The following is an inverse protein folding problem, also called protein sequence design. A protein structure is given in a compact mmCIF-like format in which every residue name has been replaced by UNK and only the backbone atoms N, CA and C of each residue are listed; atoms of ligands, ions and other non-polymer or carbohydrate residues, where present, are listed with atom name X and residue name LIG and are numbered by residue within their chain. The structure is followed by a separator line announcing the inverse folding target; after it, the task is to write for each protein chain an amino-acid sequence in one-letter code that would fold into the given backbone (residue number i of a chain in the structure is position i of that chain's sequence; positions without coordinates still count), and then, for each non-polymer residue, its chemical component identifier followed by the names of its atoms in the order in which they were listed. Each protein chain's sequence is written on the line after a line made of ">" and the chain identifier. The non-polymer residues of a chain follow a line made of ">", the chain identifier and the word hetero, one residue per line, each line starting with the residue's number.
data_IF_972127193450
#
_entry.id   IF_972127193450
#
_cell.length_a   1.000
_cell.length_b   1.000
_cell.length_c   1.000
_cell.angle_alpha   90.00
_cell.angle_beta   90.00
_cell.angle_gamma   90.00
#
_symmetry.space_group_name_H-M   'P 1'
#
loop_
_entity.id
_entity.type
_entity.pdbx_description
1 polymer ?
#
# COMPACT_ATOMS: atom_id res chain seq x y z
N UNK A 1 -3.39 30.86 7.74
CA UNK A 1 -2.83 30.15 8.72
C UNK A 1 -2.51 28.84 8.27
N UNK A 2 -3.92 28.14 8.04
CA UNK A 2 -4.01 26.58 6.83
C UNK A 2 -4.10 26.97 5.30
N UNK A 3 -4.29 28.18 5.41
CA UNK A 3 -4.41 28.43 3.84
C UNK A 3 -3.81 30.25 4.25
N UNK A 4 -3.02 30.52 2.99
CA UNK A 4 -2.00 31.87 3.07
C UNK A 4 -2.34 32.77 1.58
N UNK A 5 -2.74 33.50 1.46
CA UNK A 5 -2.56 34.67 0.09
C UNK A 5 -1.18 34.63 -0.06
N UNK A 6 -0.68 34.27 -1.65
CA UNK A 6 0.93 34.49 -2.26
C UNK A 6 0.70 36.39 -2.09
N UNK A 7 1.81 36.91 -2.34
CA UNK A 7 2.26 37.87 -2.09
C UNK A 7 1.65 38.69 -3.41
N UNK A 8 1.43 38.18 -4.03
CA UNK A 8 0.73 38.63 -5.39
C UNK A 8 -1.04 38.87 -5.19
N UNK A 9 -1.51 38.33 -4.54
CA UNK A 9 -2.72 39.00 -3.99
C UNK A 9 -3.82 37.97 -4.85
N UNK A 10 -3.45 37.15 -5.76
CA UNK A 10 -4.21 36.53 -6.21
C UNK A 10 -4.38 34.66 -6.07
N UNK A 11 -3.17 34.08 -5.99
CA UNK A 11 -3.06 33.17 -5.25
C UNK A 11 -2.79 32.07 -3.96
N UNK A 12 -2.95 31.11 -3.73
CA UNK A 12 -3.09 30.62 -2.59
C UNK A 12 -2.16 30.10 -2.15
N UNK A 13 -1.65 29.66 -1.04
CA UNK A 13 -0.68 28.17 -0.98
C UNK A 13 -0.93 27.89 0.58
N UNK A 14 -0.62 26.65 0.80
CA UNK A 14 -0.61 25.78 1.88
C UNK A 14 0.14 27.29 2.80
N UNK A 15 -0.45 27.39 4.47
CA UNK A 15 -0.02 27.91 5.51
C UNK A 15 0.72 27.15 6.38
N UNK A 16 1.49 27.49 7.32
CA UNK A 16 2.45 26.87 8.33
C UNK A 16 1.41 25.81 9.39
N UNK A 17 -0.07 26.62 9.45
CA UNK A 17 -0.57 25.40 9.98
C UNK A 17 -1.07 24.26 9.30
N UNK A 18 -0.96 24.03 8.16
CA UNK A 18 -1.40 22.64 7.45
C UNK A 18 -0.40 21.49 7.48
N UNK A 19 1.15 21.88 7.35
CA UNK A 19 2.04 20.84 7.26
C UNK A 19 2.35 20.44 9.15
N UNK A 20 2.20 21.50 10.03
CA UNK A 20 1.48 21.24 11.37
C UNK A 20 0.82 20.24 11.83
N UNK A 21 -0.41 20.48 10.88
CA UNK A 21 -1.64 19.13 11.39
C UNK A 21 -1.20 18.10 10.94
N UNK A 22 -0.18 18.10 10.00
CA UNK A 22 -0.10 16.46 9.30
C UNK A 22 0.97 16.26 10.02
N UNK A 23 2.07 16.98 10.61
CA UNK A 23 3.31 16.02 11.48
C UNK A 23 2.52 15.45 13.11
N UNK A 24 1.66 16.40 13.20
CA UNK A 24 0.69 16.61 14.66
C UNK A 24 0.01 15.03 14.70
N UNK A 25 -0.78 15.06 13.49
CA UNK A 25 -1.05 13.58 13.22
C UNK A 25 -0.77 13.03 13.06
N UNK A 26 0.66 12.56 12.30
CA UNK A 26 1.55 11.46 12.01
C UNK A 26 2.35 11.17 13.39
N UNK A 27 2.43 12.01 14.22
CA UNK A 27 3.31 11.97 15.49
C UNK A 27 2.32 11.09 16.64
N UNK A 28 1.24 11.31 16.36
CA UNK A 28 0.41 11.08 17.58
C UNK A 28 -0.76 9.42 16.88
N UNK A 29 -0.21 9.67 15.55
CA UNK A 29 -0.99 7.88 14.75
C UNK A 29 -0.62 6.58 15.24
N UNK A 30 -1.34 5.86 16.30
CA UNK A 30 -0.95 5.03 16.43
C UNK A 30 -0.25 3.75 15.44
N UNK A 31 -1.39 3.76 14.18
CA UNK A 31 -1.03 3.12 13.04
C UNK A 31 0.76 2.74 12.86
N UNK A 32 1.23 3.55 12.69
CA UNK A 32 3.00 3.44 12.75
C UNK A 32 3.36 2.91 13.80
N UNK A 33 3.25 3.05 15.02
CA UNK A 33 3.95 2.85 16.52
C UNK A 33 3.50 0.78 16.82
N UNK A 34 2.33 0.57 15.95
CA UNK A 34 1.67 -0.43 16.18
C UNK A 34 1.88 -1.56 15.10
N UNK A 35 1.91 -1.09 13.52
CA UNK A 35 2.01 -1.76 12.50
C UNK A 35 3.76 -2.02 12.51
N UNK A 36 4.83 -0.74 13.05
CA UNK A 36 5.90 -0.31 12.79
C UNK A 36 6.67 -1.84 13.47
N UNK A 37 6.53 -2.51 14.20
CA UNK A 37 7.81 -3.85 15.20
C UNK A 37 7.59 -5.40 14.19
N UNK A 38 6.20 -5.54 13.58
CA UNK A 38 5.75 -6.49 12.44
C UNK A 38 6.82 -6.37 11.13
N UNK A 39 6.27 -4.61 10.82
CA UNK A 39 7.44 -4.63 9.30
C UNK A 39 8.48 -4.66 9.61
N UNK A 40 9.31 -4.46 10.63
CA UNK A 40 10.54 -4.03 10.51
C UNK A 40 10.93 -5.33 10.76
N UNK A 41 10.54 -6.10 12.10
CA UNK A 41 11.02 -7.52 11.63
C UNK A 41 11.00 -8.67 10.46
N UNK A 42 9.94 -8.56 9.69
CA UNK A 42 9.95 -8.95 8.31
C UNK A 42 10.93 -8.42 7.34
N UNK A 43 10.91 -7.24 7.57
CA UNK A 43 12.05 -6.49 6.53
C UNK A 43 13.33 -6.88 6.76
N UNK A 44 13.73 -6.67 8.08
CA UNK A 44 15.64 -7.23 8.73
C UNK A 44 15.11 -8.35 8.24
N UNK A 45 14.51 -9.96 8.77
CA UNK A 45 14.49 -11.02 8.11
C UNK A 45 14.76 -11.25 7.04
N UNK A 46 14.30 -10.85 5.88
CA UNK A 46 13.90 -11.01 4.21
C UNK A 46 14.91 -10.28 3.76
N UNK A 47 15.48 -8.82 4.30
CA UNK A 47 16.41 -8.29 3.57
C UNK A 47 15.30 -7.11 2.32
N UNK A 48 14.17 -6.96 3.01
CA UNK A 48 13.10 -6.53 1.81
C UNK A 48 13.02 -4.90 2.64
N UNK A 49 11.66 -4.10 1.59
CA UNK A 49 11.40 -3.25 1.77
C UNK A 49 9.87 -4.07 2.29
N UNK A 50 9.10 -3.53 3.01
CA UNK A 50 7.29 -3.53 3.52
C UNK A 50 6.87 -2.23 3.67
N UNK A 51 5.44 -2.12 3.32
CA UNK A 51 4.75 -1.04 3.04
C UNK A 51 3.27 -1.74 3.67
N UNK A 52 2.58 -0.69 3.92
CA UNK A 52 1.34 -0.79 4.05
C UNK A 52 0.44 0.73 3.47
N UNK A 53 -0.88 0.53 3.43
CA UNK A 53 -1.43 1.03 2.21
C UNK A 53 -2.79 1.17 2.36
N UNK A 54 -3.18 2.05 2.37
CA UNK A 54 -4.93 2.58 2.12
C UNK A 54 -5.10 2.86 0.67
N UNK A 55 -6.33 3.12 -0.02
CA UNK A 55 -7.07 3.57 -1.33
C UNK A 55 -6.94 5.04 -1.09
N UNK A 56 -6.80 5.95 -1.99
CA UNK A 56 -7.39 7.22 -2.00
C UNK A 56 -7.46 7.19 -3.54
N UNK A 57 -8.86 6.98 -3.94
CA UNK A 57 -9.57 7.54 -5.72
C UNK A 57 -9.06 6.09 -6.08
N UNK A 58 -8.36 6.24 -7.19
CA UNK A 58 -7.51 5.13 -8.16
C UNK A 58 -6.04 4.90 -7.97
N UNK A 59 -5.55 5.15 -6.56
CA UNK A 59 -4.35 5.38 -6.03
C UNK A 59 -4.03 4.55 -4.62
N UNK A 60 -3.43 3.79 -4.51
CA UNK A 60 -3.06 3.25 -3.05
C UNK A 60 -1.84 4.31 -2.27
N UNK A 61 -2.35 5.12 -1.11
CA UNK A 61 -1.63 6.07 -0.85
C UNK A 61 -0.46 5.23 0.88
N UNK A 62 0.20 5.34 0.68
CA UNK A 62 1.57 4.11 1.64
C UNK A 62 1.32 5.13 2.80
N UNK A 63 0.74 4.34 3.91
CA UNK A 63 0.91 4.92 5.01
C UNK A 63 1.95 4.63 6.32
N UNK A 64 2.69 3.42 5.87
CA UNK A 64 3.86 3.09 6.47
C UNK A 64 4.78 2.39 5.49
N UNK A 65 6.31 2.71 6.32
CA UNK A 65 7.28 1.74 5.25
C UNK A 65 8.58 1.77 6.42
N UNK A 66 8.81 0.34 5.73
CA UNK A 66 9.74 -0.07 6.79
C UNK A 66 10.75 -0.74 6.05
N UNK A 67 12.30 -0.95 6.02
CA UNK A 67 13.36 -1.41 4.76
C UNK A 67 14.39 -1.56 5.72
N UNK A 68 15.07 -3.06 5.54
CA UNK A 68 16.33 -3.73 5.79
C UNK A 68 17.04 -2.22 5.34
N UNK A 69 18.03 -2.23 6.32
CA UNK A 69 19.66 -1.71 5.63
C UNK A 69 19.91 -1.86 4.84
N UNK A 70 19.78 -3.26 4.35
CA UNK A 70 20.68 -4.10 2.83
C UNK A 70 19.93 -3.11 1.78
N UNK A 71 18.52 -2.81 1.91
CA UNK A 71 18.01 -2.15 0.98
C UNK A 71 18.52 -0.62 0.47
N UNK A 72 19.23 -0.52 -0.58
CA UNK A 72 19.36 0.88 -0.84
C UNK A 72 18.83 1.65 -2.14
N UNK A 73 18.23 1.03 -2.66
CA UNK A 73 17.50 1.07 -4.06
C UNK A 73 16.11 1.74 -4.02
N UNK A 74 14.94 1.65 -3.47
CA UNK A 74 13.56 1.53 -2.89
C UNK A 74 13.48 2.82 -2.17
N UNK A 75 13.10 3.93 -2.84
CA UNK A 75 12.98 5.25 -2.06
C UNK A 75 11.36 5.26 -2.36
N UNK A 76 10.92 4.45 -1.54
CA UNK A 76 9.50 5.08 -1.08
C UNK A 76 8.87 6.04 -0.07
N UNK A 77 8.07 7.02 -0.41
CA UNK A 77 7.88 8.08 0.85
C UNK A 77 6.71 7.59 1.44
N UNK A 78 6.55 7.66 2.86
CA UNK A 78 5.32 7.99 3.42
C UNK A 78 4.59 9.27 2.48
N UNK A 79 3.39 8.71 2.44
CA UNK A 79 2.37 9.68 1.59
C UNK A 79 2.60 9.84 -0.05
N UNK A 80 3.04 9.10 -0.19
CA UNK A 80 3.10 8.82 -1.52
C UNK A 80 2.15 8.00 -2.53
N UNK A 81 1.47 8.40 -3.56
CA UNK A 81 0.67 7.73 -4.08
C UNK A 81 0.84 7.14 -5.23
N UNK A 82 0.48 5.61 -5.35
CA UNK A 82 0.70 4.99 -6.82
C UNK A 82 -0.23 4.37 -7.44
N UNK A 83 -0.61 4.18 -9.09
CA UNK A 83 -1.78 3.86 -9.15
C UNK A 83 -2.03 2.51 -8.88
N UNK A 84 -3.28 1.71 -8.47
CA UNK A 84 -3.78 0.39 -7.80
C UNK A 84 -3.41 -0.54 -8.67
N UNK A 85 -3.67 -0.76 -10.47
CA UNK A 85 -3.63 -0.91 -11.54
C UNK A 85 -2.07 -1.62 -12.05
N UNK A 86 -1.36 -0.81 -11.40
CA UNK A 86 0.19 -1.29 -11.53
C UNK A 86 1.29 -1.68 -10.40
N UNK A 87 0.48 -2.10 -9.34
CA UNK A 87 1.02 -2.60 -8.08
C UNK A 87 0.02 -3.34 -7.74
N UNK A 88 0.99 -4.65 -6.83
CA UNK A 88 0.88 -5.88 -6.33
C UNK A 88 -0.05 -5.10 -4.40
N UNK A 89 -0.09 -4.03 -4.06
CA UNK A 89 -0.37 -3.28 -3.37
C UNK A 89 -2.02 -2.99 -3.53
N UNK A 90 -1.54 -2.54 -4.38
CA UNK A 90 -3.14 -1.48 -5.25
C UNK A 90 -3.78 -2.44 -5.52
N UNK A 91 -3.56 -3.60 -6.64
CA UNK A 91 -4.28 -4.94 -6.78
C UNK A 91 -4.78 -5.74 -5.53
N UNK A 92 -4.20 -5.98 -4.19
CA UNK A 92 -4.70 -6.41 -3.20
C UNK A 92 -5.71 -5.77 -2.72
N UNK A 93 -5.30 -4.17 -2.20
CA UNK A 93 -6.26 -2.98 -1.80
C UNK A 93 -7.72 -3.33 -2.82
N UNK A 94 -8.12 -3.36 -3.96
CA UNK A 94 -8.94 -3.42 -5.10
C UNK A 94 -9.90 -4.96 -4.78
N UNK A 95 -9.01 -5.75 -4.49
CA UNK A 95 -9.71 -7.46 -4.49
C UNK A 95 -10.39 -6.86 -3.10
N UNK A 96 -10.10 -6.87 -2.01
CA UNK A 96 -10.53 -6.26 -0.40
C UNK A 96 -11.63 -5.81 -0.79
N UNK A 97 -12.16 -4.75 -1.41
CA UNK A 97 -13.39 -3.80 -1.53
C UNK A 97 -14.54 -4.73 -1.74
N UNK A 98 -15.69 -4.25 -1.39
CA UNK A 98 -16.72 -4.39 -1.77
C UNK A 98 -17.31 -4.52 -2.93
N UNK A 99 -18.27 -5.57 -3.88
CA UNK A 99 -18.07 -5.92 -5.41
C UNK A 99 -18.58 -4.36 -5.82
N UNK A 100 -19.34 -3.60 -5.22
CA UNK A 100 -19.81 -2.76 -5.67
C UNK A 100 -18.83 -1.36 -5.94
N UNK A 101 -17.56 -1.03 -4.77
CA UNK A 101 -16.81 -0.21 -4.20
C UNK A 101 -15.49 -0.66 -5.27
N UNK A 102 -15.42 -1.94 -5.68
CA UNK A 102 -14.72 -2.42 -6.79
C UNK A 102 -14.62 -2.17 -7.87
N UNK A 103 -16.16 -2.61 -8.38
CA UNK A 103 -16.81 -2.38 -9.77
C UNK A 103 -16.63 -0.50 -10.27
N UNK A 104 -17.05 0.14 -9.33
CA UNK A 104 -16.14 1.20 -9.14
C UNK A 104 -15.24 2.16 -9.49
N UNK A 105 -14.41 1.72 -8.77
CA UNK A 105 -13.11 1.90 -9.34
C UNK A 105 -12.56 1.37 -10.17
N UNK A 106 -12.42 0.09 -10.37
CA UNK A 106 -12.07 -0.22 -11.91
C UNK A 106 -12.45 -0.01 -12.74
N UNK A 107 -13.62 0.50 -13.31
CA UNK A 107 -14.37 1.23 -13.97
C UNK A 107 -13.63 3.15 -14.15
N UNK A 108 -13.27 3.44 -12.81
CA UNK A 108 -12.64 4.76 -13.25
C UNK A 108 -11.02 4.16 -13.32
N UNK A 109 -10.34 3.45 -13.08
CA UNK A 109 -9.04 2.88 -13.84
C UNK A 109 -9.13 3.00 -15.39
N UNK A 110 -10.12 1.99 -15.59
CA UNK A 110 -10.53 1.81 -17.32
C UNK A 110 -10.56 3.39 -17.60
N UNK A 111 -11.40 4.48 -17.51
CA UNK A 111 -11.77 5.48 -18.21
C UNK A 111 -10.41 6.12 -18.08
N UNK A 112 -9.42 6.52 -16.86
CA UNK A 112 -8.01 7.27 -16.79
C UNK A 112 -7.30 6.38 -18.05
N UNK A 113 -7.37 5.79 -18.06
CA UNK A 113 -6.42 4.49 -18.85
C UNK A 113 -6.57 4.86 -19.94
N UNK A 114 -8.13 5.20 -20.80
CA UNK A 114 -8.48 6.06 -22.10
C UNK A 114 -8.48 4.67 -23.33
N UNK A 115 -8.88 4.87 -24.13
CA UNK A 115 -9.59 3.79 -25.34
C UNK A 115 -8.09 3.17 -25.40
N UNK A 116 -7.12 3.62 -25.21
CA UNK A 116 -5.68 3.33 -26.43
C UNK A 116 -4.88 1.79 -25.33
N UNK A 117 -5.62 0.73 -24.24
CA UNK A 117 -5.06 -0.31 -23.42
C UNK A 117 -6.39 -0.89 -23.31
N UNK A 118 -7.23 -1.50 -23.50
CA UNK A 118 -8.15 -2.38 -23.77
C UNK A 118 -7.90 -3.57 -22.53
N UNK A 119 -6.50 -4.04 -22.36
CA UNK A 119 -6.20 -4.83 -21.30
C UNK A 119 -5.51 -4.20 -20.27
N UNK A 120 -5.36 -2.79 -20.02
CA UNK A 120 -5.19 -2.03 -18.58
C UNK A 120 -5.18 -3.21 -17.55
N UNK A 121 -6.23 -3.96 -17.67
CA UNK A 121 -7.04 -4.63 -15.96
C UNK A 121 -6.74 -6.04 -16.11
N UNK A 122 -5.98 -6.47 -17.49
CA UNK A 122 -5.40 -8.08 -17.32
C UNK A 122 -4.69 -8.20 -16.60
N UNK A 123 -3.80 -7.92 -15.52
CA UNK A 123 -2.57 -7.84 -14.62
C UNK A 123 -3.56 -8.09 -13.39
N UNK A 124 -4.60 -7.16 -13.08
CA UNK A 124 -5.30 -6.73 -12.06
C UNK A 124 -6.22 -8.32 -11.77
N UNK A 125 -6.91 -8.48 -12.47
CA UNK A 125 -7.77 -10.23 -12.90
C UNK A 125 -7.11 -11.07 -12.28
N UNK A 126 -5.98 -11.24 -13.50
CA UNK A 126 -4.65 -12.61 -12.63
C UNK A 126 -4.71 -12.21 -11.39
N UNK A 127 -4.41 -11.09 -10.66
CA UNK A 127 -4.25 -10.53 -9.35
C UNK A 127 -5.15 -11.41 -8.52
N UNK A 128 -6.65 -10.62 -8.96
CA UNK A 128 -8.17 -11.41 -7.99
C UNK A 128 -7.81 -12.73 -8.25
N UNK A 129 -7.38 -13.62 -8.89
CA UNK A 129 -7.57 -14.62 -9.27
C UNK A 129 -6.32 -15.90 -8.37
N UNK A 130 -5.52 -15.41 -8.02
CA UNK A 130 -4.45 -15.45 -7.74
C UNK A 130 -4.62 -15.17 -6.14
N UNK A 131 -5.17 -14.14 -5.69
CA UNK A 131 -5.76 -13.90 -4.15
C UNK A 131 -7.11 -14.58 -3.92
N UNK A 132 -7.67 -15.50 -4.77
CA UNK A 132 -9.25 -16.37 -4.52
C UNK A 132 -8.06 -17.56 -4.17
N UNK A 133 -7.16 -17.99 -4.97
CA UNK A 133 -6.71 -19.25 -4.46
C UNK A 133 -5.79 -19.18 -4.23
N UNK A 134 -4.48 -18.63 -3.37
CA UNK A 134 -3.59 -18.53 -2.53
C UNK A 134 -3.42 -17.71 -1.39
N UNK A 135 -4.50 -16.38 -1.15
CA UNK A 135 -4.29 -15.04 -0.18
C UNK A 135 -3.57 -14.12 -0.71
N UNK A 136 -2.62 -14.39 -1.56
CA UNK A 136 -1.84 -13.22 -2.05
C UNK A 136 -1.22 -13.18 -3.84
N UNK A 137 -1.06 -11.46 -3.91
CA UNK A 137 -1.00 -11.06 -5.37
C UNK A 137 0.56 -11.07 -5.46
N UNK A 138 0.96 -10.45 -6.99
CA UNK A 138 2.19 -10.57 -7.36
C UNK A 138 2.22 -9.24 -8.72
N UNK A 139 3.50 -8.50 -8.21
CA UNK A 139 3.08 -7.73 -9.67
C UNK A 139 4.88 -7.31 -9.65
N UNK A 140 5.55 -7.04 -10.87
CA UNK A 140 6.70 -7.42 -11.39
C UNK A 140 7.06 -6.37 -12.31
N UNK A 141 7.86 -5.45 -12.31
CA UNK A 141 8.41 -4.65 -13.44
C UNK A 141 7.69 -3.61 -13.93
N UNK A 142 6.38 -3.75 -13.43
CA UNK A 142 5.48 -2.53 -13.93
C UNK A 142 5.69 -1.33 -13.89
N UNK A 143 5.90 -0.60 -12.36
CA UNK A 143 6.27 0.68 -12.12
C UNK A 143 7.92 0.96 -12.60
N UNK A 144 8.65 -0.33 -11.94
CA UNK A 144 9.90 0.06 -12.40
C UNK A 144 10.33 -1.32 -12.81
N UNK A 145 11.47 -1.15 -13.88
CA UNK A 145 12.64 -2.58 -14.32
C UNK A 145 12.96 -3.21 -13.21
N UNK A 146 13.19 -4.23 -13.41
CA UNK A 146 13.59 -5.18 -11.76
C UNK A 146 13.48 -4.74 -10.89
N UNK A 147 12.06 -4.81 -10.85
CA UNK A 147 11.07 -4.34 -9.40
C UNK A 147 9.92 -5.46 -9.27
N UNK A 148 10.47 -5.95 -8.05
CA UNK A 148 9.03 -6.91 -7.56
C UNK A 148 8.25 -6.59 -5.82
N UNK A 149 6.87 -7.13 -6.14
CA UNK A 149 6.15 -6.65 -5.06
C UNK A 149 4.84 -8.05 -4.44
N UNK A 150 5.03 -8.64 -3.46
CA UNK A 150 4.31 -9.51 -3.01
C UNK A 150 3.16 -8.69 -2.33
N UNK A 151 1.93 -8.76 -2.18
CA UNK A 151 0.69 -8.23 -1.12
C UNK A 151 -0.06 -8.86 -0.63
N UNK A 152 -1.03 -8.58 0.80
CA UNK A 152 -1.75 -9.35 1.20
C UNK A 152 -2.85 -8.40 1.61
N UNK A 153 -4.00 -8.54 1.44
CA UNK A 153 -5.17 -7.76 2.11
C UNK A 153 -5.15 -8.01 3.44
N UNK A 154 -5.33 -6.93 4.32
CA UNK A 154 -5.41 -6.47 5.68
C UNK A 154 -6.30 -5.72 6.13
N UNK A 155 -6.88 -6.54 6.74
CA UNK A 155 -8.27 -5.37 7.64
C UNK A 155 -7.78 -5.39 9.14
N UNK A 156 -8.30 -4.02 9.47
CA UNK A 156 -7.45 -3.64 10.54
C UNK A 156 -8.81 -2.52 11.45
N UNK A 157 -8.68 -2.20 12.52
CA UNK A 157 -9.45 -1.54 13.74
C UNK A 157 -10.55 -1.68 13.72
N UNK A 158 -11.39 -1.01 14.37
CA UNK A 158 -12.77 -1.64 14.15
C UNK A 158 -14.19 -0.20 14.18
N UNK A 159 -14.75 -0.23 13.18
CA UNK A 159 -15.05 -1.67 11.77
C UNK A 159 -13.99 -1.44 11.54
N UNK A 160 -13.35 -2.73 11.38
CA UNK A 160 -12.45 -3.20 10.15
C UNK A 160 -12.36 -2.33 8.83
N UNK A 161 -11.18 -1.56 8.67
CA UNK A 161 -11.20 -1.09 6.92
C UNK A 161 -10.03 -1.68 6.68
N UNK A 162 -10.12 -2.19 5.12
CA UNK A 162 -9.82 -2.33 3.97
C UNK A 162 -8.29 -1.94 4.05
N UNK A 163 -6.84 -2.52 3.96
CA UNK A 163 -5.69 -1.81 3.65
C UNK A 163 -4.94 -3.14 2.81
N UNK A 164 -4.01 -2.95 2.23
CA UNK A 164 -2.97 -4.44 2.00
C UNK A 164 -1.54 -4.40 2.75
N UNK A 165 -1.17 -5.09 2.79
CA UNK A 165 0.50 -5.00 3.14
C UNK A 165 1.01 -5.69 1.98
N UNK A 166 2.61 -4.93 1.67
CA UNK A 166 3.27 -5.51 1.05
C UNK A 166 4.84 -5.94 1.10
N UNK A 167 5.63 -6.49 0.56
CA UNK A 167 6.85 -6.61 0.97
C UNK A 167 7.25 -6.84 -0.85
N UNK A 168 8.55 -5.92 -0.79
CA UNK A 168 9.43 -6.05 -2.37
C UNK A 168 10.33 -5.25 -2.35
N UNK A 169 11.16 -5.52 -3.49
CA UNK A 169 12.71 -4.79 -3.77
C UNK A 169 12.51 -4.54 -5.43
N UNK A 170 13.42 -3.94 -5.51
CA UNK A 170 14.44 -3.15 -6.56
C UNK A 170 15.12 -4.55 -7.52
N UNK A 171 14.63 -5.74 -7.22
CA UNK A 171 15.99 -6.92 -7.77
C UNK A 171 14.79 -7.80 -8.61
N UNK A 172 15.62 -8.68 -9.51
CA UNK A 172 14.79 -9.70 -9.76
C UNK A 172 13.83 -10.58 -8.98
N UNK A 173 12.99 -10.99 -8.94
CA UNK A 173 11.66 -11.88 -8.19
C UNK A 173 12.52 -13.16 -8.19
N UNK A 174 12.31 -13.56 -6.93
CA UNK A 174 12.80 -15.23 -6.34
C UNK A 174 11.79 -15.66 -6.98
N UNK A 175 12.67 -17.08 -7.06
CA UNK A 175 11.79 -18.18 -7.07
C UNK A 175 10.77 -18.40 -6.66
N UNK A 176 9.48 -19.11 -7.31
CA UNK A 176 8.36 -18.94 -7.00
C UNK A 176 7.75 -20.14 -5.47
N UNK A 177 8.76 -20.86 -5.57
CA UNK A 177 9.07 -21.53 -4.33
C UNK A 177 9.44 -21.34 -2.96
N UNK A 178 10.00 -20.35 -3.28
CA UNK A 178 10.70 -19.46 -1.88
C UNK A 178 9.82 -18.13 -1.88
N UNK A 179 9.23 -17.63 -2.47
CA UNK A 179 7.52 -17.12 -2.62
C UNK A 179 6.74 -17.48 -1.36
N UNK A 180 6.40 -18.96 -1.94
CA UNK A 180 5.33 -19.55 -1.54
C UNK A 180 5.70 -20.11 -0.25
N UNK A 181 6.41 -20.45 -0.13
CA UNK A 181 6.88 -21.70 1.44
C UNK A 181 7.79 -20.69 2.27
N UNK A 182 7.80 -19.46 2.14
CA UNK A 182 8.92 -18.52 3.08
C UNK A 182 8.47 -16.77 2.72
N UNK A 183 8.27 -16.47 1.83
CA UNK A 183 7.64 -15.08 1.67
C UNK A 183 6.38 -14.91 2.46
N UNK A 184 5.47 -15.32 1.51
CA UNK A 184 3.90 -15.59 1.76
C UNK A 184 3.76 -15.84 3.16
N UNK A 185 3.96 -16.78 4.15
CA UNK A 185 3.60 -17.50 5.55
C UNK A 185 4.42 -16.43 6.56
N UNK A 186 5.64 -16.31 6.23
CA UNK A 186 5.86 -14.72 6.97
C UNK A 186 5.13 -13.40 7.07
N UNK A 187 4.70 -12.79 5.58
CA UNK A 187 3.88 -11.83 5.39
C UNK A 187 2.97 -12.14 5.85
N UNK A 188 2.05 -13.15 5.70
CA UNK A 188 0.64 -13.49 6.65
C UNK A 188 0.78 -13.32 8.31
N UNK A 189 1.94 -13.88 8.58
CA UNK A 189 1.93 -13.57 9.89
C UNK A 189 2.18 -12.45 10.69
N UNK A 190 2.98 -11.21 9.53
CA UNK A 190 3.21 -9.98 10.23
C UNK A 190 1.66 -9.49 10.40
N UNK A 191 1.18 -9.46 8.89
CA UNK A 191 -0.19 -9.08 8.60
C UNK A 191 -0.74 -9.52 9.81
N UNK A 192 -1.30 -10.68 10.38
CA UNK A 192 -1.94 -11.28 11.79
C UNK A 192 -1.21 -10.65 13.04
N UNK A 193 -0.21 -10.33 13.42
CA UNK A 193 0.48 -9.47 13.78
C UNK A 193 0.38 -7.92 14.13
N UNK A 194 0.47 -7.44 13.01
CA UNK A 194 -0.37 -6.32 12.89
C UNK A 194 -2.04 -5.68 13.18
N UNK A 195 -3.01 -6.97 12.68
CA UNK A 195 -4.29 -6.85 13.08
C UNK A 195 -4.41 -7.18 14.49
N UNK A 196 -3.77 -8.31 15.69
CA UNK A 196 -3.84 -8.18 16.81
C UNK A 196 -3.14 -7.29 17.78
N UNK A 197 -2.20 -6.45 17.27
CA UNK A 197 -2.02 -5.12 17.62
C UNK A 197 -2.84 -3.68 18.03
N UNK A 198 -3.58 -3.76 16.28
CA UNK A 198 -4.37 -2.77 15.80
C UNK A 198 -6.12 -3.24 16.33
N UNK A 199 -6.03 -4.31 17.60
CA UNK A 199 -7.42 -5.05 18.03
C UNK A 199 -8.13 -3.85 18.90
N UNK A 200 -9.13 -3.49 18.71
CA UNK A 200 -10.17 -2.34 19.75
C UNK A 200 -9.41 -0.60 18.90
N UNK A 201 -8.79 -0.60 18.05
CA UNK A 201 -8.35 0.40 17.81
C UNK A 201 -9.63 1.25 16.80
N UNK A 202 -10.31 2.62 17.45
CA UNK A 202 -10.87 3.50 16.25
C UNK A 202 -10.25 3.07 14.85
N UNK A 203 -11.38 2.68 13.90
CA UNK A 203 -11.05 3.03 12.59
C UNK A 203 -10.99 4.41 11.97
N UNK A 204 -11.47 5.11 12.62
CA UNK A 204 -11.23 6.97 11.71
C UNK A 204 -10.37 7.53 12.43
N UNK A 205 -9.12 6.62 13.43
CA UNK A 205 -7.48 7.05 13.66
C UNK A 205 -6.73 6.19 12.31
N UNK A 206 -7.13 5.29 11.38
CA UNK A 206 -6.24 4.69 10.50
C UNK A 206 -6.19 5.73 8.97
#
# INVERSE_FOLDING_TARGET
>A
GYLDRASDGVRFQIGMRGPLLGHTYRANNPVSALCRPAMQAFADKHDLSVALAIGDGTDTLYIEYCKSPRIATLRLEIGSRMPMELTSIGRAYLWAQQPRERAALLAEITQKAGKGNPHALAPTYRAFEHLERFGYCMASGEVQRDSYGISVPVYLGEPAVSLALNCGAILPAPPDAHIRNVLVPDLMKAADAIKQAMKGLDSNLI
#
